data_IF_922791243145
#
_entry.id   IF_922791243145
#
_cell.length_a   1.000
_cell.length_b   1.000
_cell.length_c   1.000
_cell.angle_alpha   90.00
_cell.angle_beta   90.00
_cell.angle_gamma   90.00
#
_symmetry.space_group_name_H-M   'P 1'
#
loop_
_entity.id
_entity.type
_entity.pdbx_description
1 polymer ?
#
# COMPACT_ATOMS: atom_id res chain seq x y z
N UNK A 1 -15.43 5.34 5.89
CA UNK A 1 -15.20 4.13 6.08
C UNK A 1 -13.90 3.75 4.90
N UNK A 2 -12.47 3.21 5.58
CA UNK A 2 -11.14 3.35 4.33
C UNK A 2 -11.40 1.89 3.72
N UNK A 3 -11.71 2.79 1.83
CA UNK A 3 -11.84 1.58 0.84
C UNK A 3 -10.86 0.18 1.20
N UNK A 4 -11.14 -0.71 0.70
CA UNK A 4 -10.11 -2.06 0.56
C UNK A 4 -9.40 -2.15 -0.42
N UNK A 5 -9.09 -1.46 -0.86
CA UNK A 5 -7.55 -1.02 -1.37
C UNK A 5 -6.98 -0.60 -0.79
N UNK A 6 -7.39 0.73 -0.35
CA UNK A 6 -6.52 1.23 0.37
C UNK A 6 -6.28 0.53 1.83
N UNK A 7 -7.07 -0.38 2.64
CA UNK A 7 -6.74 -1.10 3.69
C UNK A 7 -5.52 -2.07 3.00
N UNK A 8 -5.86 -3.08 2.21
CA UNK A 8 -5.02 -3.90 1.72
C UNK A 8 -3.89 -3.55 1.17
N UNK A 9 -3.58 -1.91 0.67
CA UNK A 9 -2.04 -1.12 0.38
C UNK A 9 -1.57 -0.64 1.90
N UNK A 10 -2.03 -0.34 2.77
CA UNK A 10 -1.59 0.13 4.18
C UNK A 10 -0.77 -1.71 4.96
N UNK A 11 -2.19 -2.67 4.65
CA UNK A 11 -1.52 -3.65 5.62
C UNK A 11 -0.13 -4.50 4.02
N UNK A 12 -0.34 -3.86 2.84
CA UNK A 12 1.18 -4.74 2.51
C UNK A 12 1.99 -4.10 2.60
N UNK A 13 1.95 -2.21 3.08
CA UNK A 13 3.10 -2.03 3.65
C UNK A 13 3.83 -2.54 5.01
N UNK A 14 2.79 -2.90 5.97
CA UNK A 14 3.27 -3.55 7.10
C UNK A 14 3.50 -5.05 6.98
N UNK A 15 3.10 -5.45 5.98
CA UNK A 15 3.80 -7.04 5.58
C UNK A 15 5.20 -6.81 5.14
N UNK A 16 5.49 -5.91 4.13
CA UNK A 16 7.09 -5.86 3.97
C UNK A 16 7.96 -5.25 4.98
N UNK A 17 7.22 -4.72 5.77
CA UNK A 17 8.84 -4.43 7.31
C UNK A 17 8.22 -5.56 8.22
N UNK A 18 7.38 -6.66 8.44
CA UNK A 18 7.45 -7.67 9.22
C UNK A 18 8.25 -8.40 8.51
N UNK A 19 8.13 -8.54 6.83
CA UNK A 19 9.45 -9.66 6.22
C UNK A 19 10.56 -8.93 6.18
N UNK A 20 11.15 -7.96 6.90
CA UNK A 20 12.06 -7.24 6.75
C UNK A 20 12.27 -7.07 4.79
N UNK A 21 11.54 -6.74 4.24
CA UNK A 21 11.65 -6.41 2.63
C UNK A 21 11.62 -5.01 2.81
N UNK A 22 11.37 -4.26 3.50
CA UNK A 22 11.89 -2.78 3.88
C UNK A 22 12.77 -2.54 5.58
N UNK A 23 13.13 -1.82 5.54
CA UNK A 23 13.71 -1.69 7.34
C UNK A 23 13.05 -0.18 7.58
N UNK A 24 12.53 0.53 6.84
CA UNK A 24 11.36 2.02 6.80
C UNK A 24 10.39 1.98 6.45
N UNK A 25 9.24 2.55 7.17
CA UNK A 25 7.99 2.51 5.99
C UNK A 25 8.07 3.60 5.49
N UNK A 26 9.08 4.39 5.24
CA UNK A 26 9.80 5.98 4.45
C UNK A 26 9.98 4.96 2.80
N UNK A 27 10.73 4.08 3.03
CA UNK A 27 11.19 3.37 2.03
C UNK A 27 10.01 3.24 0.85
N UNK A 28 8.95 2.66 1.31
CA UNK A 28 7.42 2.16 0.67
C UNK A 28 6.94 3.54 0.08
N UNK A 29 6.81 4.77 1.46
CA UNK A 29 6.57 6.11 0.80
C UNK A 29 7.06 6.52 0.07
N UNK A 30 8.54 7.02 0.05
CA UNK A 30 9.17 7.42 -1.07
C UNK A 30 9.20 6.84 -2.61
N UNK A 31 9.33 5.54 -2.19
CA UNK A 31 8.72 4.65 -3.78
C UNK A 31 7.64 4.96 -4.29
N UNK A 32 6.81 5.31 -3.86
CA UNK A 32 5.44 5.83 -4.23
C UNK A 32 4.53 7.38 -4.32
N UNK A 33 6.54 7.69 -3.98
CA UNK A 33 6.15 9.21 -4.13
C UNK A 33 5.14 9.79 -3.16
N UNK A 34 4.87 9.56 -2.01
CA UNK A 34 3.40 9.78 -1.23
C UNK A 34 4.46 10.25 0.15
N UNK A 35 3.54 11.60 0.79
CA UNK A 35 3.83 12.12 1.84
C UNK A 35 3.20 11.66 2.98
N UNK A 36 4.20 11.74 4.10
CA UNK A 36 2.94 10.73 4.81
C UNK A 36 2.07 11.22 5.76
N UNK A 37 1.63 13.04 5.56
CA UNK A 37 0.24 13.29 5.62
C UNK A 37 -0.44 13.06 4.85
N UNK A 38 -0.33 12.17 3.43
CA UNK A 38 -1.36 11.65 2.63
C UNK A 38 -1.91 10.11 3.35
N UNK A 39 -0.46 9.59 3.76
CA UNK A 39 -0.85 8.33 4.38
C UNK A 39 -1.86 7.85 5.76
N UNK A 40 -1.38 9.35 6.73
CA UNK A 40 -2.32 9.41 7.66
C UNK A 40 -3.86 9.62 6.74
N UNK A 41 -3.76 10.65 5.98
CA UNK A 41 -5.38 10.96 5.48
C UNK A 41 -6.00 9.88 5.36
N UNK A 42 -5.45 8.75 4.31
CA UNK A 42 -5.97 7.33 3.60
C UNK A 42 -6.56 6.84 4.78
N UNK A 43 -5.40 6.44 5.77
CA UNK A 43 -5.51 5.80 7.12
C UNK A 43 -6.94 6.15 7.97
N UNK A 44 -7.07 7.28 7.67
CA UNK A 44 -8.52 7.78 8.41
C UNK A 44 -9.54 8.05 8.16
N UNK A 45 -9.48 7.09 7.00
CA UNK A 45 -10.60 7.65 5.32
C UNK A 45 -11.16 8.28 4.99
N UNK A 46 -10.41 10.12 4.72
CA UNK A 46 -10.20 11.51 4.78
C UNK A 46 -11.16 11.06 2.80
N UNK A 47 -12.26 11.54 2.98
CA UNK A 47 -12.94 11.73 1.52
C UNK A 47 -12.18 11.41 0.21
N UNK A 48 -11.71 12.04 -0.06
CA UNK A 48 -10.95 12.35 -1.66
C UNK A 48 -9.27 11.85 -1.34
N UNK A 49 -8.78 11.39 -0.57
CA UNK A 49 -7.17 10.48 -0.68
C UNK A 49 -7.03 9.10 -0.55
N UNK A 50 -6.89 8.80 -1.76
CA UNK A 50 -6.91 7.45 -2.48
C UNK A 50 -5.74 6.81 -2.86
N UNK A 51 -5.25 5.30 -2.68
CA UNK A 51 -4.01 5.21 -3.17
C UNK A 51 -4.42 5.27 -4.85
N UNK A 52 -3.62 5.35 -5.81
CA UNK A 52 -4.03 5.66 -7.18
C UNK A 52 -3.59 4.50 -7.54
N UNK A 53 -3.88 4.03 -9.20
CA UNK A 53 -3.42 3.09 -9.60
C UNK A 53 -1.84 3.12 -10.48
N UNK A 54 -1.15 4.38 -10.07
CA UNK A 54 -0.29 4.36 -10.11
C UNK A 54 0.42 3.26 -9.10
N UNK A 55 -0.08 4.20 -7.57
CA UNK A 55 0.85 3.69 -6.48
C UNK A 55 0.60 1.77 -6.93
N UNK A 56 -0.04 1.59 -7.10
CA UNK A 56 -0.73 0.26 -6.69
C UNK A 56 0.20 -0.06 -7.84
N UNK A 57 0.38 -0.13 -9.27
CA UNK A 57 1.34 -0.78 -9.77
C UNK A 57 3.04 -0.25 -9.42
N UNK A 58 3.39 0.22 -8.84
CA UNK A 58 4.75 0.76 -8.50
C UNK A 58 4.91 -0.42 -7.29
N UNK A 59 3.63 -0.62 -6.36
CA UNK A 59 3.25 -1.74 -5.39
C UNK A 59 4.42 -3.23 -5.84
N UNK A 60 3.20 -3.50 -6.96
CA UNK A 60 3.21 -4.90 -7.54
C UNK A 60 4.62 -4.88 -8.45
N UNK A 61 5.18 -3.83 -9.28
CA UNK A 61 6.48 -3.86 -9.62
C UNK A 61 7.72 -3.91 -9.29
N UNK A 62 8.10 -3.46 -7.69
CA UNK A 62 8.60 -2.80 -7.08
C UNK A 62 8.79 -3.55 -6.06
N UNK A 63 7.88 -3.80 -4.41
CA UNK A 63 7.73 -4.84 -4.28
C UNK A 63 7.10 -6.35 -4.47
N UNK A 64 7.01 -6.78 -5.29
CA UNK A 64 6.39 -8.05 -5.74
C UNK A 64 4.88 -8.24 -5.34
N UNK A 65 4.06 -6.87 -5.14
CA UNK A 65 2.83 -7.09 -4.69
C UNK A 65 1.51 -7.94 -5.51
N UNK A 66 1.08 -8.51 -5.01
CA UNK A 66 0.22 -9.79 -6.09
C UNK A 66 -1.11 -8.46 -6.19
N UNK A 67 -1.95 -7.88 -7.31
CA UNK A 67 -2.58 -7.07 -7.91
C UNK A 67 -3.91 -7.98 -6.76
N UNK A 68 -4.19 -8.81 -7.41
CA UNK A 68 -5.35 -9.63 -6.54
C UNK A 68 -5.73 -9.40 -5.07
N UNK A 69 -4.67 -9.28 -4.23
CA UNK A 69 -4.79 -9.19 -2.98
C UNK A 69 -4.89 -7.65 -2.82
N UNK A 70 -4.55 -6.42 -3.41
CA UNK A 70 -4.17 -5.21 -3.19
C UNK A 70 -5.80 -5.08 -3.40
N UNK A 71 -6.43 -5.95 -4.07
CA UNK A 71 -8.02 -5.62 -4.83
C UNK A 71 -9.14 -6.45 -4.18
N UNK A 72 -8.38 -6.86 -3.11
CA UNK A 72 -9.20 -7.76 -1.61
C UNK A 72 -9.86 -9.19 -2.86
N UNK A 73 -9.35 -9.45 -3.78
CA UNK A 73 -9.82 -11.19 -4.96
C UNK A 73 -8.69 -12.10 -4.08
N UNK A 74 -7.52 -11.80 -3.40
CA UNK A 74 -7.05 -13.23 -2.96
C UNK A 74 -5.99 -12.55 -1.92
N UNK A 75 -6.04 -13.72 -1.04
CA UNK A 75 -5.44 -13.66 0.44
C UNK A 75 -3.76 -13.90 0.60
N UNK A 76 -3.10 -13.89 -0.71
CA UNK A 76 -1.67 -13.97 -0.78
C UNK A 76 -1.29 -12.91 -1.07
N UNK A 77 -0.62 -12.13 -0.64
CA UNK A 77 -0.20 -10.38 -0.43
C UNK A 77 0.97 -10.38 -2.02
N UNK A 78 1.82 -11.76 -2.06
CA UNK A 78 3.26 -11.72 -2.63
C UNK A 78 2.70 -12.17 -4.27
N UNK A 79 2.77 -11.96 -5.08
CA UNK A 79 3.08 -12.70 -6.34
C UNK A 79 4.40 -13.79 -6.64
#
# INVERSE_FOLDING_TARGET
MTSTTNARMLAFRDILKQTGRIKLYSEFDDKLCIVRSTISKIRTGGYDVHFTVEHINIAVKSFGANANYLFGVSDKPFR
#
